data_IF_972828289669
#
_entry.id   IF_972828289669
#
_cell.length_a   1.000
_cell.length_b   1.000
_cell.length_c   1.000
_cell.angle_alpha   90.00
_cell.angle_beta   90.00
_cell.angle_gamma   90.00
#
_symmetry.space_group_name_H-M   'P 1'
#
loop_
_entity.id
_entity.type
_entity.pdbx_description
1 polymer ?
#
# COMPACT_ATOMS: atom_id res chain seq x y z
N UNK A 1 -4.53 4.94 9.28
CA UNK A 1 -3.87 5.49 11.01
C UNK A 1 -2.88 4.89 11.17
N UNK A 2 -2.76 3.50 12.11
CA UNK A 2 -1.38 2.94 12.92
C UNK A 2 -0.53 2.80 11.69
N UNK A 3 -0.82 2.23 10.79
CA UNK A 3 -0.05 2.20 9.81
C UNK A 3 1.12 3.06 8.91
N UNK A 4 -0.22 4.02 8.43
CA UNK A 4 0.40 5.48 7.93
C UNK A 4 1.61 6.24 9.22
N UNK A 5 1.44 6.42 10.42
CA UNK A 5 1.91 6.41 11.41
C UNK A 5 3.30 5.35 11.65
N UNK A 6 3.33 4.10 11.55
CA UNK A 6 4.78 3.71 11.70
C UNK A 6 5.68 3.86 10.30
N UNK A 7 4.82 3.96 9.10
CA UNK A 7 5.31 4.07 7.71
C UNK A 7 6.18 5.10 7.65
N UNK A 8 5.44 6.46 8.61
CA UNK A 8 5.88 7.63 8.21
C UNK A 8 6.92 7.58 9.37
N UNK A 9 7.15 6.74 10.27
CA UNK A 9 8.45 6.66 11.13
C UNK A 9 7.97 7.40 12.73
N UNK A 10 6.63 7.77 12.85
CA UNK A 10 6.11 8.47 13.93
C UNK A 10 5.68 8.02 14.65
N UNK A 11 6.63 7.46 15.70
CA UNK A 11 6.23 6.21 17.12
C UNK A 11 5.18 6.70 18.29
N UNK A 12 4.60 6.63 19.12
CA UNK A 12 3.97 7.10 20.05
C UNK A 12 5.12 6.38 21.14
N UNK A 13 5.70 7.40 21.95
CA UNK A 13 6.15 7.06 23.27
C UNK A 13 5.54 7.53 24.13
N UNK A 14 5.11 6.51 25.11
CA UNK A 14 4.36 6.35 26.16
C UNK A 14 5.29 6.96 27.57
N UNK A 15 5.08 8.09 27.80
CA UNK A 15 6.01 8.67 28.78
C UNK A 15 6.01 8.49 30.34
N UNK A 16 6.00 6.89 30.62
CA UNK A 16 5.57 6.48 32.24
C UNK A 16 5.97 7.94 33.13
N UNK A 17 5.04 8.34 33.43
CA UNK A 17 5.08 9.47 34.62
C UNK A 17 6.32 9.11 36.04
N UNK A 18 7.30 8.86 35.76
CA UNK A 18 8.42 9.42 37.28
C UNK A 18 7.85 10.27 38.08
N UNK A 19 6.87 9.88 38.91
CA UNK A 19 6.69 10.52 40.40
C UNK A 19 7.74 10.79 41.22
N UNK A 20 7.90 11.72 41.19
CA UNK A 20 8.95 12.53 42.58
C UNK A 20 8.08 12.67 43.96
N UNK A 21 7.17 12.53 44.49
CA UNK A 21 6.81 13.41 45.26
C UNK A 21 6.60 12.26 46.83
N UNK A 22 6.50 12.82 48.09
CA UNK A 22 7.47 11.68 49.30
C UNK A 22 6.32 12.10 50.38
N UNK A 23 5.55 11.30 51.55
CA UNK A 23 4.57 11.04 52.33
C UNK A 23 4.70 9.85 52.71
N UNK A 24 5.82 9.72 53.36
CA UNK A 24 5.29 9.14 55.28
C UNK A 24 4.07 8.02 55.85
N UNK A 25 4.37 7.10 55.91
CA UNK A 25 4.05 5.91 57.21
C UNK A 25 2.62 4.87 56.27
N UNK A 26 2.44 3.44 56.48
CA UNK A 26 2.84 3.19 57.87
C UNK A 26 2.71 1.30 57.50
N UNK A 27 3.27 0.59 58.46
CA UNK A 27 3.24 -0.88 58.18
C UNK A 27 3.31 -1.70 57.02
N UNK A 28 3.28 -2.81 57.30
CA UNK A 28 4.18 -3.92 58.47
C UNK A 28 3.63 -5.18 58.06
N UNK A 29 4.68 -6.49 57.96
CA UNK A 29 4.32 -7.67 57.78
C UNK A 29 4.02 -8.09 55.95
N UNK A 30 3.95 -9.07 55.42
CA UNK A 30 5.28 -10.13 56.23
C UNK A 30 5.76 -11.23 54.50
N UNK A 31 7.05 -11.48 54.23
CA UNK A 31 7.36 -12.67 53.73
C UNK A 31 7.11 -13.74 53.43
N UNK A 32 6.82 -14.31 52.03
CA UNK A 32 7.22 -15.70 52.08
C UNK A 32 7.45 -15.83 50.47
N UNK A 33 8.88 -17.03 50.37
CA UNK A 33 9.41 -17.09 48.95
C UNK A 33 9.67 -18.60 49.37
N UNK A 34 9.39 -19.69 48.14
CA UNK A 34 9.72 -20.93 48.00
C UNK A 34 9.50 -21.31 46.44
N UNK A 35 9.87 -21.83 45.58
CA UNK A 35 9.72 -22.37 44.48
C UNK A 35 9.83 -23.53 43.89
N UNK A 36 9.43 -24.13 42.85
CA UNK A 36 9.46 -25.37 42.34
C UNK A 36 7.60 -26.40 41.95
N UNK A 37 7.68 -27.32 40.99
CA UNK A 37 9.05 -28.19 40.24
C UNK A 37 8.47 -28.56 38.93
N UNK A 38 8.90 -28.82 37.23
CA UNK A 38 8.56 -29.75 37.21
C UNK A 38 6.98 -30.08 36.30
N UNK A 39 6.84 -31.35 35.37
CA UNK A 39 8.08 -31.57 34.18
C UNK A 39 6.40 -31.54 33.16
N UNK A 40 7.09 -31.98 32.01
CA UNK A 40 6.20 -32.91 30.58
C UNK A 40 6.48 -32.68 29.60
N UNK A 41 7.40 -33.24 29.39
CA UNK A 41 7.77 -33.70 27.93
C UNK A 41 8.07 -35.32 27.51
N UNK A 42 7.41 -35.07 26.49
CA UNK A 42 7.14 -36.91 25.34
C UNK A 42 7.15 -36.06 24.00
N UNK A 43 8.72 -36.55 23.43
CA UNK A 43 8.61 -36.80 21.99
C UNK A 43 8.30 -38.06 21.62
N UNK A 44 8.37 -38.58 20.45
CA UNK A 44 8.32 -40.10 19.96
C UNK A 44 8.31 -40.00 18.32
N UNK A 45 8.79 -41.16 17.60
CA UNK A 45 9.42 -40.38 15.77
C UNK A 45 8.86 -41.99 15.13
N UNK A 46 9.11 -42.06 13.98
CA UNK A 46 9.50 -42.75 13.47
C UNK A 46 8.13 -43.68 13.00
N UNK A 47 7.49 -43.84 11.77
CA UNK A 47 7.40 -45.28 11.25
C UNK A 47 7.12 -44.99 9.52
N UNK A 48 7.42 -45.55 8.50
CA UNK A 48 6.92 -45.93 6.79
C UNK A 48 7.81 -47.14 6.88
N UNK A 49 6.27 -47.91 6.47
CA UNK A 49 6.73 -48.40 4.92
C UNK A 49 5.95 -48.73 3.98
N UNK A 50 5.60 -48.48 2.65
CA UNK A 50 5.06 -49.82 1.91
C UNK A 50 3.81 -49.68 1.68
N UNK A 51 2.66 -49.76 0.10
CA UNK A 51 3.74 -50.55 -0.67
C UNK A 51 3.27 -50.42 -1.98
N UNK A 52 3.79 -50.63 -3.38
CA UNK A 52 3.10 -50.63 -4.47
C UNK A 52 1.82 -51.32 -4.59
N UNK A 53 1.18 -50.75 -6.01
CA UNK A 53 1.06 -51.20 -6.99
C UNK A 53 0.88 -50.54 -8.34
N UNK A 54 1.43 -51.24 -9.56
CA UNK A 54 1.65 -50.68 -10.86
C UNK A 54 0.24 -51.50 -11.74
N UNK A 55 0.03 -51.05 -12.69
CA UNK A 55 -0.56 -51.72 -13.89
C UNK A 55 -1.22 -51.19 -15.00
N UNK A 56 -0.44 -51.25 -16.19
CA UNK A 56 -1.03 -50.59 -17.44
C UNK A 56 -1.03 -51.13 -18.27
N UNK A 57 -1.95 -50.80 -19.22
CA UNK A 57 -1.88 -51.22 -21.02
C UNK A 57 -2.43 -50.27 -21.85
N UNK A 58 -1.92 -49.79 -22.59
CA UNK A 58 -2.33 -49.27 -24.35
C UNK A 58 -2.05 -50.29 -24.85
N UNK A 59 -1.87 -50.54 -26.32
CA UNK A 59 -1.99 -48.97 -27.43
C UNK A 59 -3.15 -48.19 -27.89
N UNK A 60 -3.55 -47.56 -28.83
CA UNK A 60 -2.55 -47.58 -30.14
C UNK A 60 -3.41 -46.27 -31.19
N UNK A 61 -3.06 -45.70 -31.79
CA UNK A 61 -2.14 -45.59 -33.20
C UNK A 61 -2.73 -45.64 -34.48
N UNK A 62 -2.26 -45.73 -35.81
CA UNK A 62 -0.88 -44.83 -35.87
C UNK A 62 -1.27 -43.58 -36.83
N UNK A 63 0.09 -42.98 -37.40
CA UNK A 63 0.04 -42.46 -38.50
C UNK A 63 -0.41 -40.93 -38.70
N UNK A 64 -0.04 -39.86 -39.87
CA UNK A 64 1.09 -39.49 -40.62
C UNK A 64 1.15 -37.97 -40.89
N UNK A 65 2.10 -37.25 -41.37
CA UNK A 65 3.47 -37.47 -41.57
C UNK A 65 4.30 -35.72 -41.91
N UNK A 66 5.44 -35.19 -41.58
CA UNK A 66 7.22 -36.28 -41.82
C UNK A 66 7.75 -35.43 -41.99
N UNK A 67 9.13 -35.91 -42.20
CA UNK A 67 10.45 -34.77 -41.90
C UNK A 67 10.70 -34.17 -43.15
N UNK A 68 12.17 -33.53 -42.65
CA UNK A 68 13.23 -32.96 -43.59
C UNK A 68 14.53 -32.27 -42.87
N UNK A 69 15.70 -32.56 -42.94
CA UNK A 69 16.45 -31.96 -42.27
C UNK A 69 17.98 -31.19 -43.08
N UNK A 70 18.84 -30.60 -42.76
CA UNK A 70 19.96 -30.06 -42.63
C UNK A 70 21.00 -29.28 -42.35
N UNK A 71 21.89 -29.69 -42.28
CA UNK A 71 23.45 -29.07 -41.65
C UNK A 71 24.80 -28.86 -42.73
N UNK A 72 25.94 -28.48 -42.24
CA UNK A 72 26.14 -27.16 -42.13
C UNK A 72 27.05 -26.10 -42.78
N UNK A 73 27.47 -25.44 -42.87
CA UNK A 73 28.63 -24.36 -43.57
C UNK A 73 28.64 -22.86 -42.70
N UNK A 74 29.66 -22.23 -43.13
CA UNK A 74 31.13 -22.07 -42.46
C UNK A 74 31.87 -20.70 -43.29
N UNK A 75 32.72 -20.60 -42.31
CA UNK A 75 33.83 -19.15 -42.82
C UNK A 75 33.30 -17.90 -43.38
N UNK A 76 33.94 -17.10 -43.95
CA UNK A 76 35.77 -16.61 -43.48
C UNK A 76 35.49 -14.91 -43.58
N UNK A 77 36.41 -14.12 -43.26
CA UNK A 77 36.83 -12.97 -43.05
C UNK A 77 37.79 -12.51 -44.32
N UNK A 78 37.37 -11.26 -44.03
CA UNK A 78 38.39 -10.10 -45.03
C UNK A 78 37.75 -8.74 -44.86
N UNK A 79 39.01 -7.84 -44.21
CA UNK A 79 40.30 -6.85 -43.97
C UNK A 79 40.92 -5.90 -44.56
N UNK A 80 40.48 -4.95 -44.67
CA UNK A 80 41.13 -3.63 -45.34
C UNK A 80 40.64 -2.70 -44.75
N UNK A 81 41.65 -1.59 -43.47
CA UNK A 81 43.09 -1.75 -43.12
C UNK A 81 43.52 -0.21 -44.14
N UNK A 82 44.27 0.87 -44.12
CA UNK A 82 44.70 1.79 -44.45
C UNK A 82 45.74 2.33 -43.35
N UNK A 83 46.83 3.25 -43.84
CA UNK A 83 47.62 3.92 -43.10
C UNK A 83 47.63 5.14 -44.17
N UNK A 84 48.92 6.42 -44.11
CA UNK A 84 50.18 6.72 -42.87
C UNK A 84 49.97 8.28 -42.29
N UNK A 85 50.66 8.74 -41.28
CA UNK A 85 51.39 8.64 -40.39
C UNK A 85 52.25 9.86 -40.07
N UNK A 86 51.73 10.85 -38.89
CA UNK A 86 52.72 11.99 -38.56
C UNK A 86 52.59 12.12 -37.13
N UNK A 87 52.94 12.53 -36.42
CA UNK A 87 54.44 13.18 -36.18
C UNK A 87 53.72 14.59 -35.32
N UNK A 88 54.75 14.16 -34.12
CA UNK A 88 55.12 15.15 -32.85
C UNK A 88 55.19 16.82 -33.26
N UNK A 89 54.61 17.41 -32.46
CA UNK A 89 55.58 18.10 -31.10
C UNK A 89 54.96 19.43 -30.38
N UNK A 90 55.00 19.28 -29.39
CA UNK A 90 54.61 21.05 -28.46
C UNK A 90 54.58 20.98 -27.27
N UNK A 91 55.79 21.30 -26.10
CA UNK A 91 55.65 21.48 -24.88
C UNK A 91 55.24 22.96 -24.12
N UNK A 92 54.20 22.82 -23.81
CA UNK A 92 53.63 24.23 -22.66
C UNK A 92 53.12 23.58 -21.53
N UNK A 93 53.59 24.06 -20.59
CA UNK A 93 53.55 23.82 -18.83
C UNK A 93 52.53 24.81 -18.13
N UNK A 94 51.29 23.99 -17.79
CA UNK A 94 50.97 24.29 -16.36
C UNK A 94 49.66 26.06 -16.34
N UNK A 95 49.05 26.09 -15.43
CA UNK A 95 48.51 25.04 -13.97
C UNK A 95 47.05 24.13 -13.85
N UNK A 96 47.35 23.87 -12.63
CA UNK A 96 45.92 23.40 -12.34
C UNK A 96 44.25 24.12 -13.40
N UNK A 97 43.47 22.93 -13.55
CA UNK A 97 41.92 23.24 -13.32
C UNK A 97 41.53 21.66 -12.50
N UNK A 98 41.25 21.75 -11.67
CA UNK A 98 40.48 20.50 -10.75
C UNK A 98 38.83 21.05 -11.22
N UNK A 99 38.55 19.73 -12.62
CA UNK A 99 37.12 19.92 -12.55
C UNK A 99 36.63 19.81 -11.36
N UNK A 100 34.87 20.25 -11.51
CA UNK A 100 34.28 19.76 -10.28
C UNK A 100 33.87 18.52 -9.89
N UNK A 101 34.29 18.13 -9.07
CA UNK A 101 33.38 16.59 -8.54
C UNK A 101 31.91 16.97 -9.13
N UNK A 102 30.90 15.78 -9.45
CA UNK A 102 29.95 16.30 -9.19
C UNK A 102 29.48 16.24 -7.50
N UNK A 103 28.46 17.75 -7.16
CA UNK A 103 27.96 17.56 -5.94
C UNK A 103 27.14 16.28 -5.32
N UNK A 104 27.47 15.48 -4.40
CA UNK A 104 26.32 14.35 -4.08
C UNK A 104 25.28 15.14 -3.61
N UNK A 105 24.07 15.20 -4.53
CA UNK A 105 22.85 15.60 -3.70
C UNK A 105 22.36 15.65 -2.59
N UNK A 106 22.24 15.70 -1.47
CA UNK A 106 22.13 15.79 -0.19
C UNK A 106 20.77 14.59 0.39
N UNK A 107 21.52 13.40 0.57
CA UNK A 107 20.85 11.70 0.80
C UNK A 107 19.97 12.65 1.60
N UNK A 108 18.22 12.55 1.83
CA UNK A 108 16.98 12.90 1.93
C UNK A 108 17.63 12.37 3.80
N UNK A 109 17.07 13.44 4.41
CA UNK A 109 17.16 13.24 6.11
C UNK A 109 15.73 12.28 6.46
N UNK A 110 17.09 10.80 6.69
CA UNK A 110 15.65 9.66 7.37
C UNK A 110 15.53 10.54 9.01
N UNK A 111 14.15 11.00 8.66
CA UNK A 111 13.98 11.87 9.76
C UNK A 111 13.59 10.64 11.27
N UNK A 112 13.99 11.26 12.21
CA UNK A 112 13.49 10.30 13.53
C UNK A 112 12.58 10.77 14.21
N UNK A 113 11.95 9.86 14.12
CA UNK A 113 10.47 9.64 15.18
C UNK A 113 10.19 10.83 16.24
N UNK A 114 9.22 12.03 15.40
CA UNK A 114 8.70 12.78 16.40
C UNK A 114 7.08 12.58 16.20
N UNK A 115 6.20 12.43 17.00
CA UNK A 115 4.99 12.17 16.50
C UNK A 115 3.93 13.18 17.24
N UNK A 116 2.84 12.97 16.72
CA UNK A 116 1.58 14.15 16.78
C UNK A 116 0.90 13.54 17.69
N UNK A 117 0.18 14.29 18.66
CA UNK A 117 -1.20 13.95 19.26
C UNK A 117 -2.40 13.78 18.13
N UNK A 118 -3.52 13.01 18.96
CA UNK A 118 -4.30 13.02 18.62
C UNK A 118 -4.72 14.77 18.50
N UNK A 119 -5.69 15.09 17.68
CA UNK A 119 -6.28 16.87 17.59
C UNK A 119 -7.51 17.07 18.29
N UNK A 120 -7.75 17.18 19.42
CA UNK A 120 -9.04 17.38 20.38
C UNK A 120 -10.22 17.79 19.25
N UNK A 121 -11.24 17.64 19.60
CA UNK A 121 -12.31 17.83 18.53
C UNK A 121 -11.96 17.56 17.30
N UNK A 122 -11.42 16.55 16.81
CA UNK A 122 -11.13 15.91 15.15
C UNK A 122 -12.62 14.68 15.39
N UNK A 123 -13.30 14.66 14.15
CA UNK A 123 -14.66 13.26 13.98
C UNK A 123 -13.71 12.47 12.27
N UNK A 124 -14.19 11.66 12.26
CA UNK A 124 -13.76 10.69 11.18
C UNK A 124 -15.09 11.32 9.85
N UNK A 125 -15.05 11.06 8.62
CA UNK A 125 -15.93 10.79 7.66
C UNK A 125 -16.16 9.18 7.59
N UNK A 126 -17.64 9.05 7.53
CA UNK A 126 -17.76 7.75 6.54
C UNK A 126 -16.90 6.74 5.19
N UNK A 127 -16.73 5.76 4.81
CA UNK A 127 -16.07 5.33 3.54
C UNK A 127 -16.07 6.10 2.38
N UNK A 128 -17.81 6.24 2.34
CA UNK A 128 -18.67 6.91 1.26
C UNK A 128 -18.61 8.43 1.11
N UNK A 129 -18.39 8.86 2.17
CA UNK A 129 -18.20 10.58 2.28
C UNK A 129 -16.71 10.73 2.01
N UNK A 130 -15.64 10.10 2.64
CA UNK A 130 -14.77 10.04 2.49
C UNK A 130 -13.80 10.21 1.01
N UNK A 131 -14.63 9.59 0.25
CA UNK A 131 -14.70 8.93 -0.85
C UNK A 131 -15.28 10.34 -2.04
N UNK A 132 -16.67 10.43 -1.71
CA UNK A 132 -17.30 11.71 -2.12
C UNK A 132 -16.37 12.81 -2.17
N UNK A 133 -15.84 13.71 -0.73
CA UNK A 133 -15.04 14.52 -0.88
C UNK A 133 -13.86 14.48 -1.56
N UNK A 134 -13.15 13.26 -1.93
CA UNK A 134 -11.64 13.47 -2.68
C UNK A 134 -12.19 13.39 -4.31
N UNK A 135 -13.18 12.29 -4.59
CA UNK A 135 -13.62 12.42 -5.81
C UNK A 135 -13.98 13.99 -6.24
N UNK A 136 -14.72 14.55 -5.45
CA UNK A 136 -14.88 16.06 -6.09
C UNK A 136 -13.58 16.85 -6.43
N UNK A 137 -12.83 16.48 -5.95
CA UNK A 137 -10.99 17.08 -6.05
C UNK A 137 -10.58 16.15 -7.44
N UNK A 138 -11.25 14.99 -8.38
CA UNK A 138 -10.48 14.63 -8.96
C UNK A 138 -9.64 13.22 -8.60
N UNK A 139 -9.73 12.68 -7.61
CA UNK A 139 -8.99 11.48 -6.72
C UNK A 139 -9.91 10.17 -7.64
N UNK A 140 -9.22 9.40 -8.57
CA UNK A 140 -10.04 8.00 -8.69
C UNK A 140 -10.55 7.03 -8.08
N UNK A 141 -11.94 6.92 -7.75
CA UNK A 141 -12.28 6.22 -6.64
C UNK A 141 -13.11 4.94 -7.05
N UNK A 142 -12.99 3.58 -6.37
CA UNK A 142 -14.04 2.61 -7.30
C UNK A 142 -16.14 3.38 -7.63
N UNK A 143 -16.06 2.57 -8.36
CA UNK A 143 -17.78 2.95 -8.79
C UNK A 143 -18.42 1.94 -7.50
N UNK A 144 -19.10 2.49 -6.43
CA UNK A 144 -19.46 2.04 -5.32
C UNK A 144 -20.86 2.67 -5.05
N UNK A 145 -21.50 1.43 -4.30
CA UNK A 145 -23.26 1.82 -4.40
C UNK A 145 -23.68 1.06 -3.09
N UNK A 146 -24.40 2.30 -2.12
CA UNK A 146 -25.20 2.23 -0.96
C UNK A 146 -25.86 1.37 -1.14
N UNK A 147 -26.27 0.33 -0.08
CA UNK A 147 -27.90 -0.13 -0.26
C UNK A 147 -28.27 -0.29 1.47
N UNK A 148 -29.34 -0.22 1.61
CA UNK A 148 -30.17 -0.40 3.06
C UNK A 148 -30.00 -1.89 3.64
N UNK A 149 -30.18 -2.66 2.78
CA UNK A 149 -30.16 -4.30 2.93
C UNK A 149 -29.35 -5.16 2.31
N UNK A 150 -29.85 -6.43 2.34
CA UNK A 150 -28.79 -7.65 1.88
C UNK A 150 -29.52 -7.48 0.34
N UNK A 151 -30.29 -7.09 0.04
CA UNK A 151 -31.65 -7.98 -1.27
C UNK A 151 -30.75 -6.87 -2.27
N UNK A 152 -31.18 -5.20 -1.44
CA UNK A 152 -30.94 -4.12 -2.54
C UNK A 152 -28.95 -4.24 -2.45
N UNK A 153 -28.27 -4.63 -1.75
CA UNK A 153 -26.62 -5.06 -1.85
C UNK A 153 -26.63 -6.18 -3.06
N UNK A 154 -27.15 -6.93 -3.27
CA UNK A 154 -27.66 -7.81 -4.11
C UNK A 154 -27.89 -7.69 -5.77
N UNK A 155 -29.04 -6.73 -5.72
CA UNK A 155 -28.92 -6.05 -6.78
C UNK A 155 -27.92 -4.73 -7.58
N UNK A 156 -27.31 -4.31 -6.42
CA UNK A 156 -26.39 -3.14 -6.85
C UNK A 156 -25.15 -4.69 -7.26
N UNK A 157 -24.60 -5.51 -6.77
CA UNK A 157 -23.73 -6.38 -7.34
C UNK A 157 -24.24 -6.85 -8.79
N UNK A 158 -25.69 -7.11 -8.98
CA UNK A 158 -25.70 -7.40 -10.60
C UNK A 158 -25.91 -6.49 -11.78
N UNK A 159 -25.76 -5.09 -10.79
CA UNK A 159 -25.57 -3.58 -11.72
C UNK A 159 -24.09 -3.44 -11.84
N UNK A 160 -23.45 -3.23 -10.92
CA UNK A 160 -21.85 -3.23 -11.33
C UNK A 160 -21.22 -4.35 -11.66
N UNK A 161 -21.68 -5.81 -11.12
CA UNK A 161 -20.65 -7.07 -12.22
C UNK A 161 -19.89 -7.49 -11.47
N UNK A 162 -19.76 -8.99 -11.22
CA UNK A 162 -19.42 -9.94 -10.27
C UNK A 162 -17.76 -9.96 -11.09
N UNK A 163 -16.89 -10.51 -9.75
CA UNK A 163 -17.40 -10.42 -8.61
C UNK A 163 -17.26 -9.21 -7.78
N UNK A 164 -17.47 -9.01 -6.72
CA UNK A 164 -17.58 -7.53 -5.95
C UNK A 164 -16.99 -7.81 -4.97
N UNK A 165 -17.00 -6.80 -3.71
CA UNK A 165 -16.67 -6.55 -2.67
C UNK A 165 -17.77 -5.68 -1.87
N UNK A 166 -17.98 -6.58 -0.86
CA UNK A 166 -19.27 -5.85 0.53
C UNK A 166 -18.31 -5.77 1.47
N UNK A 167 -18.76 -3.74 1.91
CA UNK A 167 -17.78 -3.76 3.42
C UNK A 167 -19.60 -2.98 3.96
N UNK A 168 -19.10 -3.36 5.38
CA UNK A 168 -20.13 -2.30 6.35
C UNK A 168 -19.51 -1.32 6.38
N UNK A 169 -20.82 -0.09 6.39
CA UNK A 169 -20.31 1.27 6.13
C UNK A 169 -20.93 2.28 7.24
N UNK A 170 -20.64 2.87 8.15
CA UNK A 170 -21.43 3.76 9.24
C UNK A 170 -20.17 5.02 9.94
N UNK A 171 -20.25 5.38 10.53
CA UNK A 171 -19.75 6.85 11.12
C UNK A 171 -18.58 6.63 11.79
N UNK A 172 -18.91 5.37 12.55
CA UNK A 172 -18.50 4.83 13.90
C UNK A 172 -17.51 3.99 13.30
N UNK A 173 -17.32 3.27 11.94
CA UNK A 173 -16.75 2.19 11.36
C UNK A 173 -15.63 2.95 10.26
N UNK A 174 -14.05 3.23 11.00
CA UNK A 174 -12.96 3.72 10.48
C UNK A 174 -11.72 2.88 10.17
N UNK A 175 -12.72 1.52 11.05
CA UNK A 175 -11.20 0.08 10.40
C UNK A 175 -11.99 -1.28 10.05
N UNK A 176 -12.48 -1.13 9.27
CA UNK A 176 -13.58 -2.05 8.80
C UNK A 176 -12.78 -3.50 8.77
N UNK A 177 -11.68 -3.90 8.25
CA UNK A 177 -10.63 -4.86 7.82
C UNK A 177 -10.53 -5.77 9.34
N UNK A 178 -9.75 -5.03 10.79
CA UNK A 178 -9.70 -5.23 11.97
C UNK A 178 -10.76 -6.39 12.46
N UNK A 179 -11.96 -5.36 12.41
CA UNK A 179 -13.30 -5.90 12.90
C UNK A 179 -13.91 -7.04 12.00
N UNK A 180 -13.65 -7.19 10.75
CA UNK A 180 -14.39 -8.37 9.36
C UNK A 180 -15.01 -8.04 9.47
N UNK A 181 -15.25 -6.61 9.10
CA UNK A 181 -16.17 -6.03 8.11
C UNK A 181 -16.12 -5.52 6.64
N UNK A 182 -15.12 -6.79 6.13
CA UNK A 182 -15.48 -6.74 4.81
C UNK A 182 -15.43 -7.82 3.94
N UNK A 183 -16.57 -8.40 2.76
CA UNK A 183 -16.16 -9.81 2.46
C UNK A 183 -15.54 -9.37 0.68
N UNK A 184 -14.58 -10.04 0.58
CA UNK A 184 -13.86 -9.64 -0.66
C UNK A 184 -14.53 -11.26 -1.64
N UNK A 185 -14.20 -10.41 -2.87
CA UNK A 185 -14.82 -11.95 -4.42
C UNK A 185 -15.75 -12.58 -4.28
N UNK A 186 -16.44 -11.82 -3.91
CA UNK A 186 -17.99 -12.53 -3.93
C UNK A 186 -18.83 -12.67 -5.54
N UNK A 187 -19.15 -14.06 -5.50
CA UNK A 187 -19.10 -14.13 -6.95
C UNK A 187 -20.57 -14.01 -7.70
N UNK A 188 -21.37 -13.97 -6.91
CA UNK A 188 -22.97 -13.97 -7.25
C UNK A 188 -23.64 -13.65 -6.26
N UNK A 189 -25.18 -13.24 -6.31
CA UNK A 189 -25.82 -13.03 -5.90
C UNK A 189 -26.17 -13.04 -4.58
N UNK A 190 -25.72 -14.53 -4.40
CA UNK A 190 -26.76 -15.33 -3.01
C UNK A 190 -25.56 -15.23 -2.48
N UNK A 191 -24.26 -15.41 -2.89
CA UNK A 191 -22.85 -14.99 -1.87
C UNK A 191 -22.53 -13.41 -1.52
N UNK A 192 -23.45 -12.29 -2.40
CA UNK A 192 -23.75 -11.24 -1.51
C UNK A 192 -24.94 -10.90 -0.76
N UNK A 193 -25.72 -11.48 -0.57
CA UNK A 193 -27.30 -11.62 0.47
C UNK A 193 -26.78 -12.49 1.81
N UNK A 194 -25.63 -13.48 1.29
CA UNK A 194 -24.98 -14.18 2.66
C UNK A 194 -23.58 -13.38 3.30
N UNK A 195 -22.97 -12.69 2.62
CA UNK A 195 -22.12 -11.74 3.28
C UNK A 195 -23.01 -10.39 4.18
N UNK A 196 -23.70 -9.53 3.51
CA UNK A 196 -24.69 -8.47 3.63
C UNK A 196 -25.25 -9.21 5.32
N UNK A 197 -26.04 -10.04 4.90
CA UNK A 197 -26.63 -10.50 6.42
C UNK A 197 -25.36 -10.69 7.59
N UNK A 198 -24.40 -11.06 7.38
CA UNK A 198 -23.17 -11.53 8.34
C UNK A 198 -22.64 -10.60 8.10
N UNK A 199 -22.54 -9.32 7.67
CA UNK A 199 -22.18 -7.84 7.97
C UNK A 199 -23.12 -7.32 8.74
N UNK A 200 -23.96 -7.02 8.48
CA UNK A 200 -25.24 -6.31 9.42
C UNK A 200 -25.27 -6.69 10.93
N UNK A 201 -25.07 -7.98 10.79
CA UNK A 201 -25.53 -8.69 12.15
C UNK A 201 -24.04 -8.76 13.05
N UNK A 202 -22.83 -8.20 12.77
CA UNK A 202 -21.91 -7.61 12.97
C UNK A 202 -21.85 -5.97 13.52
N UNK A 203 -22.82 -5.16 13.30
CA UNK A 203 -23.06 -3.86 13.70
C UNK A 203 -23.11 -3.65 15.15
N UNK A 204 -22.65 -2.50 15.98
CA UNK A 204 -22.75 -2.32 17.48
C UNK A 204 -23.29 -1.54 17.39
N UNK A 205 -23.79 -0.60 18.36
CA UNK A 205 -24.40 0.73 19.02
C UNK A 205 -22.82 1.94 18.77
N UNK A 206 -22.28 1.49 18.82
CA UNK A 206 -20.93 2.67 18.59
C UNK A 206 -21.07 2.93 16.62
N UNK A 207 -21.28 2.47 16.13
CA UNK A 207 -21.18 2.19 14.54
C UNK A 207 -22.35 3.51 14.30
N UNK A 208 -22.66 3.94 15.05
CA UNK A 208 -24.31 4.42 14.32
C UNK A 208 -24.88 3.88 13.94
N UNK A 209 -25.70 4.66 12.97
CA UNK A 209 -26.33 4.32 11.70
C UNK A 209 -25.48 3.32 10.63
N UNK A 210 -26.06 2.33 10.10
CA UNK A 210 -25.43 1.42 9.10
C UNK A 210 -26.02 0.81 7.94
N UNK A 211 -25.55 0.78 6.85
CA UNK A 211 -25.10 0.77 5.63
C UNK A 211 -24.42 -0.21 4.74
N UNK A 212 -24.59 -1.02 3.68
CA UNK A 212 -23.70 -1.81 2.91
C UNK A 212 -23.21 -1.51 1.99
N UNK A 213 -22.10 -0.99 1.61
CA UNK A 213 -21.10 -0.74 0.78
C UNK A 213 -20.61 -1.64 -0.22
N UNK A 214 -21.58 -1.44 -1.59
CA UNK A 214 -21.44 -2.67 -2.64
C UNK A 214 -20.19 -2.14 -3.65
N UNK A 215 -19.04 -2.48 -4.21
CA UNK A 215 -17.85 -2.22 -4.95
C UNK A 215 -17.05 -3.21 -5.99
N UNK A 216 -17.01 -2.82 -6.75
CA UNK A 216 -16.26 -4.02 -8.15
C UNK A 216 -15.26 -4.03 -7.18
N UNK A 217 -15.00 -5.26 -7.65
CA UNK A 217 -13.65 -6.31 -7.13
C UNK A 217 -12.25 -5.84 -8.46
N UNK A 218 -11.54 -4.95 -8.00
CA UNK A 218 -10.62 -4.26 -8.47
C UNK A 218 -9.19 -5.12 -8.18
N UNK A 219 -8.33 -5.36 -9.69
CA UNK A 219 -7.49 -6.22 -9.04
C UNK A 219 -5.89 -5.59 -9.74
N UNK A 220 -5.12 -5.67 -8.96
CA UNK A 220 -3.50 -5.39 -8.86
C UNK A 220 -2.64 -5.95 -8.42
N UNK A 221 -1.64 -6.36 -8.69
CA UNK A 221 -0.30 -6.66 -8.01
C UNK A 221 0.40 -5.98 -7.35
N UNK A 222 -0.25 -4.28 -7.99
CA UNK A 222 0.70 -3.27 -7.35
C UNK A 222 -0.08 -2.55 -6.04
N UNK A 223 0.29 -2.41 -5.22
CA UNK A 223 -0.73 -0.90 -4.20
C UNK A 223 0.35 -0.38 -4.35
N UNK A 224 0.14 1.12 -4.20
CA UNK A 224 0.28 2.18 -3.73
C UNK A 224 -0.17 3.31 -2.42
N UNK A 225 0.26 3.86 -1.94
CA UNK A 225 -0.43 4.49 -0.46
C UNK A 225 -0.24 6.29 -0.81
N UNK A 226 -1.79 7.08 -0.81
CA UNK A 226 -1.13 8.15 -0.86
C UNK A 226 -1.89 9.18 0.21
N UNK A 227 -2.07 10.26 0.67
CA UNK A 227 -2.97 10.92 1.63
C UNK A 227 -2.08 12.24 1.92
N UNK A 228 -2.86 13.06 2.48
CA UNK A 228 -2.74 14.56 3.48
C UNK A 228 -2.61 13.73 5.32
N UNK A 229 -1.54 14.78 5.68
CA UNK A 229 -1.52 14.80 6.84
C UNK A 229 -1.37 16.32 7.66
N UNK A 230 -1.62 16.94 8.64
CA UNK A 230 -0.60 17.63 9.17
C UNK A 230 -0.02 17.69 10.03
N UNK A 231 1.38 17.98 9.82
CA UNK A 231 2.08 18.41 10.81
C UNK A 231 2.43 19.42 11.38
N UNK A 232 2.52 19.53 12.59
CA UNK A 232 2.55 20.57 13.90
C UNK A 232 3.68 21.22 13.86
N UNK A 233 4.86 21.39 12.92
CA UNK A 233 5.79 22.24 12.77
C UNK A 233 5.69 22.56 11.65
N UNK A 234 4.97 22.50 10.54
CA UNK A 234 4.90 22.92 9.23
C UNK A 234 3.87 23.02 8.32
N UNK A 235 2.87 22.90 8.82
CA UNK A 235 1.22 22.29 8.36
C UNK A 235 0.90 21.30 7.98
N UNK A 236 0.02 21.20 6.42
CA UNK A 236 -0.81 19.92 5.96
C UNK A 236 0.96 19.70 4.69
N UNK A 237 1.03 18.23 5.07
CA UNK A 237 1.56 17.51 3.82
C UNK A 237 1.23 16.77 3.08
N UNK A 238 1.17 16.67 1.95
CA UNK A 238 0.55 15.11 0.40
C UNK A 238 2.04 14.29 0.92
N UNK A 239 1.41 13.09 1.22
CA UNK A 239 2.32 12.01 1.07
C UNK A 239 1.84 10.80 -0.43
N UNK A 240 3.17 10.35 -1.01
CA UNK A 240 2.97 9.56 -1.96
C UNK A 240 3.76 8.49 -0.95
N UNK A 241 3.55 6.89 -1.51
CA UNK A 241 4.51 5.49 -1.01
C UNK A 241 4.22 4.75 -1.56
N UNK A 242 4.54 3.52 -1.28
CA UNK A 242 4.22 2.23 -1.90
C UNK A 242 3.50 1.45 -0.66
N UNK A 243 2.58 1.16 -1.16
CA UNK A 243 1.33 0.16 -0.41
C UNK A 243 1.72 -1.52 -0.18
N UNK A 244 0.28 -2.04 0.20
CA UNK A 244 0.29 -3.44 0.26
C UNK A 244 1.28 -4.42 1.77
N UNK A 245 1.12 -5.13 1.94
CA UNK A 245 1.98 -5.82 2.59
C UNK A 245 3.29 -5.19 3.35
N UNK A 246 4.45 -5.30 2.38
CA UNK A 246 5.62 -4.82 2.52
C UNK A 246 5.97 -3.33 2.77
N UNK A 247 4.94 -2.24 2.49
CA UNK A 247 5.03 -0.95 2.74
C UNK A 247 5.69 -0.42 4.43
N UNK A 248 5.50 -0.93 5.91
CA UNK A 248 5.83 -1.20 6.99
C UNK A 248 7.25 -1.61 6.58
N UNK A 249 7.38 -2.58 5.96
CA UNK A 249 9.03 -3.01 6.05
C UNK A 249 9.93 -2.35 4.80
N UNK A 250 9.66 -1.54 4.16
CA UNK A 250 9.94 -0.99 2.99
C UNK A 250 10.76 0.67 3.35
N UNK A 251 9.33 1.22 3.79
CA UNK A 251 9.30 2.64 4.42
C UNK A 251 9.60 3.92 3.44
N UNK A 252 9.59 3.42 2.29
CA UNK A 252 9.48 3.97 0.82
C UNK A 252 8.41 4.97 0.62
N UNK A 253 8.21 6.18 1.58
CA UNK A 253 7.41 7.16 0.90
C UNK A 253 8.09 8.43 0.97
N UNK A 254 7.34 9.79 0.17
CA UNK A 254 8.02 10.88 0.45
C UNK A 254 6.93 11.86 0.31
N UNK A 255 7.21 12.86 0.50
CA UNK A 255 6.31 14.08 1.61
C UNK A 255 6.54 15.93 0.97
N UNK A 256 5.72 16.02 0.66
CA UNK A 256 5.82 17.43 0.14
C UNK A 256 4.74 18.39 0.80
N UNK A 257 4.91 19.93 1.01
CA UNK A 257 4.00 20.76 1.93
C UNK A 257 2.60 20.74 1.03
N UNK A 258 1.43 20.93 1.35
CA UNK A 258 0.26 21.95 0.49
C UNK A 258 0.82 23.01 0.65
N UNK A 259 0.38 23.84 -0.52
CA UNK A 259 0.16 23.26 -1.77
C UNK A 259 1.17 22.71 -2.69
N UNK A 260 0.95 21.61 -3.56
CA UNK A 260 2.27 21.21 -4.59
C UNK A 260 1.86 21.61 -6.01
N UNK A 261 2.77 21.48 -6.84
CA UNK A 261 2.66 21.73 -8.28
C UNK A 261 2.64 20.65 -8.77
N UNK A 262 2.30 20.56 -10.04
CA UNK A 262 2.77 19.46 -11.08
C UNK A 262 3.91 19.11 -10.85
N UNK A 263 5.16 19.54 -11.16
CA UNK A 263 6.46 19.37 -10.87
C UNK A 263 6.53 18.59 -9.72
N UNK A 264 6.11 19.42 -8.11
CA UNK A 264 6.54 18.67 -6.96
C UNK A 264 6.04 17.44 -6.71
N UNK A 265 4.59 16.71 -7.45
CA UNK A 265 4.07 15.75 -7.89
C UNK A 265 4.89 14.80 -8.49
N UNK A 266 5.24 15.39 -9.52
CA UNK A 266 6.22 14.53 -10.86
C UNK A 266 7.79 14.15 -9.80
N UNK A 267 7.99 14.78 -9.26
CA UNK A 267 9.72 14.75 -8.22
C UNK A 267 9.19 13.82 -7.11
N UNK A 268 8.08 13.92 -6.24
CA UNK A 268 8.00 13.08 -5.81
C UNK A 268 7.44 11.78 -5.97
N UNK A 269 7.00 11.54 -7.12
CA UNK A 269 7.16 10.31 -8.05
C UNK A 269 8.37 8.93 -8.24
N UNK A 270 9.38 10.41 -8.61
CA UNK A 270 10.84 9.91 -9.21
C UNK A 270 11.57 9.68 -7.62
N UNK A 271 11.19 10.47 -7.09
CA UNK A 271 12.20 10.36 -5.38
C UNK A 271 11.82 8.86 -4.71
N UNK A 272 10.47 8.21 -5.14
CA UNK A 272 10.55 7.23 -4.55
C UNK A 272 12.00 6.25 -4.99
N UNK A 273 11.87 5.27 -3.61
CA UNK A 273 13.24 4.22 -3.91
C UNK A 273 12.71 3.32 -4.48
N UNK A 274 11.38 2.74 -4.88
CA UNK A 274 11.51 2.08 -5.80
C UNK A 274 10.72 2.03 -7.25
N UNK A 275 10.94 2.80 -7.81
CA UNK A 275 10.95 2.96 -9.05
C UNK A 275 10.59 1.66 -10.06
N UNK A 276 11.31 0.44 -9.31
CA UNK A 276 10.84 -0.85 -10.78
C UNK A 276 9.40 -1.07 -10.34
N UNK A 277 8.36 -0.59 -9.19
CA UNK A 277 7.44 -0.83 -9.41
C UNK A 277 6.28 -0.34 -10.20
N UNK A 278 6.49 0.83 -10.58
CA UNK A 278 6.40 1.99 -11.07
C UNK A 278 6.08 2.00 -13.08
N UNK A 279 7.49 1.10 -13.31
CA UNK A 279 7.50 0.46 -14.90
C UNK A 279 6.61 -0.68 -14.91
N UNK A 280 6.80 -1.22 -16.24
CA UNK A 280 6.46 -2.25 -16.27
C UNK A 280 6.37 -3.52 -15.33
N UNK A 281 5.73 -4.09 -14.71
CA UNK A 281 5.83 -5.27 -13.81
C UNK A 281 4.98 -6.68 -14.06
N UNK A 282 6.07 -8.09 -13.69
CA UNK A 282 4.96 -9.25 -14.29
C UNK A 282 3.89 -8.90 -15.26
N UNK A 283 4.06 -8.12 -16.17
CA UNK A 283 3.01 -8.23 -17.36
C UNK A 283 1.80 -7.38 -17.30
N UNK A 284 1.78 -6.24 -16.00
CA UNK A 284 0.93 -5.40 -15.96
C UNK A 284 1.46 -3.97 -16.46
N UNK A 285 1.33 -3.10 -17.09
CA UNK A 285 1.63 -2.00 -17.77
C UNK A 285 2.63 -1.23 -16.51
N UNK A 286 2.80 -0.01 -17.38
CA UNK A 286 3.40 0.77 -16.01
C UNK A 286 2.24 1.80 -15.40
N UNK A 287 3.09 2.14 -14.37
CA UNK A 287 1.91 3.09 -13.91
C UNK A 287 1.51 4.55 -14.51
N UNK A 288 0.20 4.90 -14.53
CA UNK A 288 0.34 6.12 -15.42
C UNK A 288 0.22 7.34 -14.62
N UNK A 289 1.53 7.78 -15.17
CA UNK A 289 2.29 9.21 -14.36
C UNK A 289 1.58 10.18 -14.20
N UNK A 290 0.50 10.45 -15.09
CA UNK A 290 0.16 11.18 -15.51
C UNK A 290 -1.43 11.31 -14.71
N UNK A 291 -1.97 10.21 -14.45
CA UNK A 291 -3.31 9.65 -13.38
C UNK A 291 -2.50 9.59 -12.02
N UNK A 292 -1.55 9.75 -11.90
CA UNK A 292 -0.79 9.75 -10.35
C UNK A 292 -0.66 10.93 -9.72
N UNK A 293 -0.02 12.02 -10.85
CA UNK A 293 0.07 13.23 -10.50
C UNK A 293 -1.36 13.92 -10.33
N UNK A 294 -2.40 13.54 -10.96
CA UNK A 294 -4.15 13.76 -10.68
C UNK A 294 -3.92 13.43 -9.50
N UNK A 295 -4.43 12.53 -8.70
CA UNK A 295 -4.31 11.60 -7.66
C UNK A 295 -3.83 12.66 -6.57
N UNK A 296 -2.31 13.00 -6.78
CA UNK A 296 -1.48 14.10 -5.83
C UNK A 296 -2.23 15.13 -5.64
N UNK A 297 -2.49 16.49 -6.84
CA UNK A 297 -3.05 17.42 -7.03
C UNK A 297 -4.49 17.30 -6.39
N UNK A 298 -5.26 16.30 -6.74
CA UNK A 298 -6.62 16.19 -6.27
C UNK A 298 -6.41 16.25 -4.49
N UNK A 299 -5.32 15.22 -4.42
CA UNK A 299 -5.25 15.82 -2.27
C UNK A 299 -4.98 17.08 -1.91
N UNK A 300 -3.97 17.67 -3.14
CA UNK A 300 -3.57 19.58 -2.78
C UNK A 300 -4.91 20.07 -2.93
N UNK A 301 -5.83 19.66 -3.75
CA UNK A 301 -6.56 20.68 -4.10
C UNK A 301 -7.84 20.53 -2.70
N UNK A 302 -8.00 19.34 -2.13
CA UNK A 302 -8.94 19.11 -1.30
C UNK A 302 -8.78 19.73 0.14
N UNK A 303 -7.21 19.70 0.45
CA UNK A 303 -6.72 20.36 1.51
C UNK A 303 -6.84 22.24 1.54
N UNK A 304 -7.07 22.47 0.28
CA UNK A 304 -6.84 23.75 -0.14
C UNK A 304 -8.14 24.53 -0.21
N UNK A 305 -9.36 23.63 -0.21
CA UNK A 305 -10.48 24.06 -0.43
C UNK A 305 -11.04 23.42 0.89
N UNK A 306 -10.90 22.40 2.09
CA UNK A 306 -11.50 22.22 3.31
C UNK A 306 -10.67 22.25 3.81
N UNK A 307 -9.92 23.51 4.96
CA UNK A 307 -9.32 23.80 5.80
C UNK A 307 -9.42 23.46 6.97
N UNK A 308 -10.41 22.47 7.27
CA UNK A 308 -10.85 21.41 8.36
C UNK A 308 -10.14 20.05 8.36
N UNK A 309 -9.89 20.06 7.03
CA UNK A 309 -9.46 18.77 6.95
C UNK A 309 -7.96 18.17 7.89
N UNK A 310 -7.78 17.33 8.30
CA UNK A 310 -6.39 17.04 9.84
C UNK A 310 -6.05 15.70 8.99
N UNK A 311 -6.29 14.88 7.77
CA UNK A 311 -5.69 13.64 7.49
C UNK A 311 -6.59 12.83 6.53
N UNK A 312 -5.93 12.61 5.53
CA UNK A 312 -6.55 11.79 4.37
C UNK A 312 -6.02 10.64 4.23
N UNK A 313 -6.24 9.00 3.75
CA UNK A 313 -5.44 7.90 4.03
C UNK A 313 -6.13 7.67 2.56
N UNK A 314 -5.70 7.15 1.49
CA UNK A 314 -6.09 6.29 0.10
C UNK A 314 -5.48 4.87 0.34
N UNK A 315 -5.94 4.48 1.02
CA UNK A 315 -5.15 2.63 1.63
C UNK A 315 -5.58 1.57 1.59
N UNK A 316 -5.74 1.16 0.29
CA UNK A 316 -4.79 0.80 -1.10
C UNK A 316 -5.35 1.59 -2.18
N UNK A 317 -4.28 2.10 -2.53
CA UNK A 317 -4.36 2.97 -4.23
C UNK A 317 -3.99 1.69 -4.56
N UNK A 318 -5.08 0.84 -5.38
CA UNK A 318 -4.59 -0.04 -6.17
C UNK A 318 -4.48 0.34 -7.76
N UNK A 319 -3.15 -0.32 -8.55
CA UNK A 319 -2.95 0.19 -9.75
C UNK A 319 -3.49 -0.88 -10.48
N UNK A 320 -4.92 -0.60 -10.69
CA UNK A 320 -5.41 -1.27 -12.06
C UNK A 320 -5.50 -0.83 -13.98
N UNK A 321 -4.56 -2.27 -14.32
CA UNK A 321 -4.21 -1.76 -16.00
C UNK A 321 -3.28 -0.24 -15.84
N UNK A 322 -2.19 -0.12 -15.29
CA UNK A 322 -1.53 1.04 -14.95
C UNK A 322 -2.24 1.90 -14.32
N UNK A 323 -3.58 2.39 -13.68
CA UNK A 323 -4.11 3.63 -13.28
C UNK A 323 -4.44 3.04 -11.90
N UNK A 324 -4.24 4.31 -10.76
CA UNK A 324 -4.05 4.26 -9.79
C UNK A 324 -5.87 4.74 -9.12
N UNK A 325 -6.33 3.68 -8.66
CA UNK A 325 -7.81 3.64 -7.89
C UNK A 325 -8.60 3.60 -6.60
N UNK A 326 -8.76 4.42 -5.76
CA UNK A 326 -8.61 4.34 -4.62
C UNK A 326 -9.90 3.08 -4.01
N UNK A 327 -9.58 2.38 -3.49
CA UNK A 327 -10.13 1.26 -2.70
C UNK A 327 -10.95 1.45 -1.54
N UNK A 328 -10.36 2.17 -1.17
CA UNK A 328 -10.76 2.52 0.54
C UNK A 328 -10.16 3.89 0.76
N UNK A 329 -10.81 4.74 1.72
CA UNK A 329 -10.29 5.84 1.78
C UNK A 329 -10.88 6.59 2.90
N UNK A 330 -10.54 7.13 3.69
CA UNK A 330 -10.68 7.75 5.24
C UNK A 330 -10.09 9.19 5.44
N UNK A 331 -11.14 9.66 6.02
CA UNK A 331 -10.81 11.39 5.93
C UNK A 331 -11.28 11.96 7.33
N UNK A 332 -10.60 12.41 8.19
CA UNK A 332 -10.41 13.01 9.40
C UNK A 332 -10.55 14.38 9.27
N UNK A 333 -11.61 15.37 9.82
CA UNK A 333 -11.64 16.71 10.08
C UNK A 333 -11.67 17.43 11.29
N UNK A 334 -11.79 18.22 11.91
CA UNK A 334 -12.08 19.37 12.58
C UNK A 334 -13.67 19.22 13.03
N UNK A 335 -14.25 19.85 13.95
CA UNK A 335 -15.37 19.91 14.10
C UNK A 335 -16.08 21.41 13.57
#
# INVERSE_FOLDING_TARGET
MRRWRAAAGWASTSAGRCDRSSSRRAGSSSARWTPGTSAGRTRRSCCSPGTARCSATSPTSPSSRGCSARTPSARRRSRSAWCRSGRSSGLRSNPRSSAPTPESRPRGHRGRALGSAPVPDSTTLSETESKRLLAAHGVPVADERLAPDADAAAQAAEEIGFPVVVKLNGDGIAHKTERGLVRLGLADAAAVRAASTELLAKATPEDGEVQLLVAPMVRGSRELIAGLAEDPQFGMTVMLGVGGVLAEAIGDVVLRLVPITATDAEDMIDELATQRLLGEFRGEPAVDREALVAVLLGLSAAAEADGRIVSADLNPLIVADGRPVAVDALVEVTA
#
